data_IF_621955951361
#
_entry.id   IF_621955951361
#
_cell.length_a   1.000
_cell.length_b   1.000
_cell.length_c   1.000
_cell.angle_alpha   90.00
_cell.angle_beta   90.00
_cell.angle_gamma   90.00
#
_symmetry.space_group_name_H-M   'P 1'
#
loop_
_entity.id
_entity.type
_entity.pdbx_description
1 polymer ?
#
# COMPACT_ATOMS: atom_id res chain seq x y z
N UNK A 1 11.71 30.71 27.62
CA UNK A 1 11.41 29.34 26.56
C UNK A 1 10.62 28.91 27.12
N UNK A 2 9.17 28.72 26.73
CA UNK A 2 8.27 27.65 26.89
C UNK A 2 9.11 26.07 27.01
N UNK A 3 8.47 25.43 28.08
CA UNK A 3 8.60 24.14 28.17
C UNK A 3 7.60 23.34 27.36
N UNK A 4 8.00 22.38 26.00
CA UNK A 4 6.92 21.45 25.70
C UNK A 4 7.04 20.42 26.28
N UNK A 5 5.42 19.73 26.98
CA UNK A 5 4.97 18.26 27.33
C UNK A 5 4.66 17.73 26.43
N UNK A 6 6.24 16.71 26.33
CA UNK A 6 5.74 15.25 24.83
C UNK A 6 5.50 14.41 25.79
N UNK A 7 5.05 13.83 25.13
CA UNK A 7 5.34 12.05 25.46
C UNK A 7 6.11 11.86 24.91
N UNK A 8 6.33 9.95 25.36
CA UNK A 8 7.24 9.40 25.18
C UNK A 8 7.53 9.10 23.95
N UNK A 9 6.66 9.06 23.09
CA UNK A 9 6.82 8.54 21.89
C UNK A 9 6.97 9.96 21.09
N UNK A 10 6.64 11.11 21.18
CA UNK A 10 7.01 12.20 20.75
C UNK A 10 8.62 12.44 20.69
N UNK A 11 8.79 12.35 21.48
CA UNK A 11 10.41 12.25 21.98
C UNK A 11 11.24 11.16 21.19
N UNK A 12 10.49 10.12 21.00
CA UNK A 12 11.11 9.06 20.18
C UNK A 12 11.08 9.41 18.44
N UNK A 13 10.33 10.01 18.03
CA UNK A 13 9.91 10.13 17.11
C UNK A 13 10.77 11.83 16.60
N UNK A 14 11.18 12.46 17.45
CA UNK A 14 11.90 13.73 17.47
C UNK A 14 13.58 13.19 17.33
N UNK A 15 13.42 12.52 18.19
CA UNK A 15 14.96 11.83 18.46
C UNK A 15 15.50 11.39 17.31
N UNK A 16 14.54 10.62 16.17
CA UNK A 16 15.01 9.86 14.84
C UNK A 16 15.16 10.66 13.83
N UNK A 17 14.59 11.90 14.04
CA UNK A 17 14.84 13.30 13.32
C UNK A 17 15.89 13.64 13.37
N UNK A 18 16.43 14.15 14.64
CA UNK A 18 17.51 14.88 14.95
C UNK A 18 18.55 14.37 16.71
N UNK A 19 19.75 14.85 16.23
CA UNK A 19 20.55 14.40 17.19
C UNK A 19 20.49 15.12 18.39
N UNK A 20 19.73 15.95 19.17
CA UNK A 20 20.05 16.77 20.48
C UNK A 20 18.99 15.96 21.13
N UNK A 21 19.36 14.78 21.68
CA UNK A 21 18.76 14.14 22.43
C UNK A 21 18.05 14.76 24.14
N UNK A 22 19.41 15.33 24.97
CA UNK A 22 18.89 15.78 25.91
C UNK A 22 17.78 17.17 25.72
N UNK A 23 17.91 17.91 24.88
CA UNK A 23 17.15 18.93 24.87
C UNK A 23 15.91 18.45 24.45
N UNK A 24 15.70 17.20 23.75
CA UNK A 24 14.51 16.93 23.43
C UNK A 24 13.68 16.30 24.71
N UNK A 25 14.37 15.33 25.46
CA UNK A 25 13.95 14.93 26.90
C UNK A 25 13.62 15.88 27.23
N UNK A 26 14.39 16.63 27.61
CA UNK A 26 13.99 18.29 28.75
C UNK A 26 12.57 19.11 27.96
N UNK A 27 12.19 18.57 26.59
CA UNK A 27 11.01 19.58 26.14
C UNK A 27 11.48 20.96 25.50
N UNK A 28 13.25 21.46 25.58
CA UNK A 28 13.82 22.51 25.23
C UNK A 28 13.82 22.19 23.42
N UNK A 29 12.44 22.18 23.09
CA UNK A 29 12.84 22.48 20.98
C UNK A 29 13.32 23.87 20.77
N UNK A 30 13.94 23.96 19.38
CA UNK A 30 14.37 24.85 18.77
C UNK A 30 13.08 25.12 17.97
N UNK A 31 12.61 26.33 16.80
CA UNK A 31 11.46 26.73 16.25
C UNK A 31 11.14 25.78 15.38
N UNK A 32 12.52 24.85 14.59
CA UNK A 32 12.37 24.04 13.66
C UNK A 32 12.16 22.57 14.06
N UNK A 33 12.15 22.07 15.02
CA UNK A 33 11.88 20.88 16.23
C UNK A 33 10.65 21.11 16.16
N UNK A 34 9.93 22.46 16.79
CA UNK A 34 8.65 22.93 17.15
C UNK A 34 7.51 22.24 16.13
N UNK A 35 8.17 22.97 15.23
CA UNK A 35 7.27 23.03 13.58
C UNK A 35 7.22 21.27 13.27
N UNK A 36 8.35 20.50 13.98
CA UNK A 36 8.37 19.31 13.84
C UNK A 36 7.10 18.13 14.50
N UNK A 37 6.80 18.68 15.58
CA UNK A 37 6.50 18.41 17.04
C UNK A 37 4.68 18.71 16.57
N UNK A 38 4.92 19.84 15.47
CA UNK A 38 2.96 19.85 15.31
C UNK A 38 2.84 19.37 13.68
N UNK A 39 3.95 18.95 13.04
CA UNK A 39 3.45 17.94 12.07
C UNK A 39 3.03 16.68 12.48
N UNK A 40 3.98 16.22 13.82
CA UNK A 40 3.57 15.21 14.10
C UNK A 40 2.25 14.75 14.67
N UNK A 41 1.77 15.94 15.65
CA UNK A 41 0.88 15.79 16.16
C UNK A 41 -0.57 15.76 15.24
N UNK A 42 -0.52 16.36 13.88
CA UNK A 42 -1.36 16.71 13.04
C UNK A 42 -1.78 15.47 11.84
N UNK A 43 -0.30 14.67 12.34
CA UNK A 43 -0.30 13.26 11.84
C UNK A 43 -1.14 12.34 12.61
N UNK A 44 -0.67 11.92 13.46
CA UNK A 44 -1.42 11.40 14.60
C UNK A 44 -3.32 11.68 14.77
N UNK A 45 -3.28 13.00 14.62
CA UNK A 45 -5.03 13.13 14.25
C UNK A 45 -5.83 12.83 12.87
N UNK A 46 -4.81 12.96 11.70
CA UNK A 46 -5.16 12.53 10.76
C UNK A 46 -5.55 10.83 10.49
N UNK A 47 -4.50 10.33 10.80
CA UNK A 47 -5.16 8.98 10.95
C UNK A 47 -6.31 8.72 11.94
N UNK A 48 -5.86 8.90 13.10
CA UNK A 48 -7.14 8.50 14.17
C UNK A 48 -8.44 9.00 13.16
N UNK A 49 -8.80 10.23 12.65
CA UNK A 49 -10.24 10.72 12.37
C UNK A 49 -9.83 9.73 10.80
N UNK A 50 -8.90 9.48 9.77
CA UNK A 50 -9.56 8.75 8.48
C UNK A 50 -9.29 6.98 8.67
N UNK A 51 -9.01 6.68 9.79
CA UNK A 51 -8.74 5.14 10.45
C UNK A 51 -9.42 4.66 11.66
N UNK A 52 -10.42 5.54 11.31
CA UNK A 52 -10.91 5.24 13.30
C UNK A 52 -10.49 3.68 13.85
N UNK A 53 -11.37 2.59 13.26
CA UNK A 53 -11.22 1.34 13.40
C UNK A 53 -9.70 0.74 13.60
N UNK A 54 -8.70 1.12 13.29
CA UNK A 54 -7.42 0.63 13.42
C UNK A 54 -6.51 1.20 14.10
N UNK A 55 -5.17 0.34 14.48
CA UNK A 55 -5.00 0.77 15.77
C UNK A 55 -3.25 0.89 14.62
N UNK A 56 -3.28 2.16 14.93
CA UNK A 56 -2.02 2.59 14.26
C UNK A 56 -0.85 3.52 15.14
N UNK A 57 0.24 2.72 14.71
CA UNK A 57 1.63 3.48 15.47
C UNK A 57 2.22 3.72 14.17
N UNK A 58 2.64 5.37 14.96
CA UNK A 58 3.94 6.49 14.04
C UNK A 58 5.44 5.66 14.35
N UNK A 59 6.24 5.02 13.72
CA UNK A 59 7.43 4.65 13.69
C UNK A 59 9.06 5.06 13.63
N UNK A 60 8.46 6.06 13.17
CA UNK A 60 9.42 7.13 12.24
C UNK A 60 8.90 8.88 11.53
N UNK A 61 9.96 9.74 11.93
CA UNK A 61 9.97 10.87 11.24
C UNK A 61 10.90 11.15 10.88
N UNK A 62 10.31 11.84 9.33
CA UNK A 62 11.42 12.40 8.44
C UNK A 62 10.92 13.99 8.15
N UNK A 63 11.82 14.94 8.83
CA UNK A 63 11.47 15.88 8.98
C UNK A 63 11.46 16.74 7.30
N UNK A 64 10.44 17.60 6.73
CA UNK A 64 10.74 18.61 6.09
C UNK A 64 12.46 19.08 5.59
N UNK A 65 12.90 18.79 5.05
CA UNK A 65 14.31 19.35 3.65
C UNK A 65 14.00 20.91 3.24
N UNK A 66 15.31 21.23 2.43
CA UNK A 66 15.38 21.90 1.23
C UNK A 66 15.58 21.03 0.23
N UNK A 67 15.69 19.64 0.53
CA UNK A 67 15.37 18.68 -0.81
C UNK A 67 14.19 17.76 -0.76
N UNK A 68 13.35 17.52 0.33
CA UNK A 68 12.09 17.10 0.53
C UNK A 68 11.40 18.11 0.66
N UNK A 69 10.50 18.37 -0.10
CA UNK A 69 9.76 19.55 0.35
C UNK A 69 8.26 19.07 1.20
N UNK A 70 8.08 17.62 1.64
CA UNK A 70 7.06 17.45 2.36
C UNK A 70 8.07 16.60 3.76
N UNK A 71 7.09 16.79 4.69
CA UNK A 71 7.89 15.44 6.02
C UNK A 71 6.79 14.17 5.75
N UNK A 72 7.52 13.23 6.02
CA UNK A 72 7.18 11.57 5.94
C UNK A 72 7.09 11.20 7.48
N UNK A 73 6.26 10.66 7.66
CA UNK A 73 5.69 9.25 8.99
C UNK A 73 6.11 8.59 8.51
N UNK A 74 6.42 7.18 9.24
CA UNK A 74 6.51 5.77 8.79
C UNK A 74 5.27 5.79 9.65
N UNK A 75 4.82 4.77 9.26
CA UNK A 75 3.69 4.32 10.57
C UNK A 75 3.21 2.40 10.39
N UNK A 76 2.96 1.63 11.30
CA UNK A 76 2.07 0.37 11.08
C UNK A 76 1.05 0.32 11.87
N UNK A 77 0.44 -1.00 11.37
CA UNK A 77 -0.58 -1.11 12.11
C UNK A 77 -0.56 -2.43 13.04
N UNK A 78 -1.15 -1.99 14.11
CA UNK A 78 -0.94 -3.12 15.80
C UNK A 78 -0.81 -4.51 14.93
N UNK A 79 0.04 -5.51 14.98
CA UNK A 79 0.66 -6.68 14.54
C UNK A 79 0.60 -7.25 13.18
N UNK A 80 0.82 -6.09 12.39
CA UNK A 80 1.79 -6.12 10.95
C UNK A 80 3.11 -5.52 11.17
N UNK A 81 3.67 -6.47 10.12
CA UNK A 81 4.98 -6.41 9.91
C UNK A 81 4.93 -5.29 8.78
N UNK A 82 4.22 -4.83 8.11
CA UNK A 82 4.08 -3.70 6.95
C UNK A 82 4.19 -1.82 7.30
N UNK A 83 5.01 -1.86 6.80
CA UNK A 83 5.61 -0.36 7.00
C UNK A 83 4.57 0.59 6.19
N UNK A 84 3.56 1.43 6.49
CA UNK A 84 3.41 2.34 5.72
C UNK A 84 4.02 3.83 5.78
N UNK A 85 3.45 4.62 4.57
CA UNK A 85 3.96 5.51 4.56
C UNK A 85 2.68 7.17 4.44
N UNK A 86 2.89 7.61 5.38
CA UNK A 86 2.13 9.43 5.26
C UNK A 86 3.26 10.65 5.03
N UNK A 87 3.14 10.88 3.96
CA UNK A 87 3.45 12.56 3.87
C UNK A 87 2.61 13.95 4.48
N UNK A 88 3.30 14.66 4.43
CA UNK A 88 2.59 15.76 4.89
C UNK A 88 3.19 16.94 4.30
N UNK A 89 2.63 17.84 3.86
CA UNK A 89 3.43 19.46 3.37
C UNK A 89 2.52 20.16 3.09
N UNK A 90 2.91 21.28 3.36
CA UNK A 90 2.35 22.86 3.89
C UNK A 90 1.84 23.32 1.88
N UNK A 91 0.91 23.03 1.39
CA UNK A 91 0.47 23.78 -0.11
C UNK A 91 -0.40 24.91 -0.01
N UNK A 92 -0.57 26.08 -0.60
CA UNK A 92 -1.27 27.41 -0.54
C UNK A 92 -1.77 27.18 1.12
N UNK A 93 -0.64 27.49 1.93
CA UNK A 93 -1.37 27.77 3.26
C UNK A 93 -2.01 27.14 4.26
N UNK A 94 -2.24 25.70 3.57
CA UNK A 94 -3.16 24.22 3.89
C UNK A 94 -2.16 23.11 4.21
N UNK A 95 -2.53 22.16 5.29
CA UNK A 95 -2.02 21.28 5.64
C UNK A 95 -2.47 19.70 4.41
N UNK A 96 -1.87 19.47 3.21
CA UNK A 96 -2.11 18.35 2.91
C UNK A 96 -1.35 17.07 3.02
N UNK A 97 -2.23 15.91 3.48
CA UNK A 97 -2.18 14.68 3.64
C UNK A 97 -1.68 13.48 2.85
N UNK A 98 -0.95 12.65 2.42
CA UNK A 98 -1.30 11.46 1.49
C UNK A 98 -0.65 10.37 1.87
N UNK A 99 -1.44 9.69 2.13
CA UNK A 99 -0.50 7.96 2.72
C UNK A 99 -1.14 6.83 1.42
N UNK A 100 -0.44 5.94 2.12
CA UNK A 100 -0.77 4.29 1.44
C UNK A 100 -1.43 3.35 2.01
N UNK A 101 -2.19 3.54 3.09
CA UNK A 101 -2.73 2.78 4.16
C UNK A 101 -4.01 2.39 3.65
N UNK A 102 -4.85 3.32 2.86
CA UNK A 102 -6.01 3.43 2.20
C UNK A 102 -6.43 2.12 1.78
N UNK A 103 -5.52 1.11 1.03
CA UNK A 103 -5.73 -0.28 0.53
C UNK A 103 -6.23 -0.98 1.29
N UNK A 104 -5.60 -0.85 2.52
CA UNK A 104 -5.55 -2.07 3.55
C UNK A 104 -7.22 -2.53 4.19
N UNK A 105 -8.21 -1.27 4.18
CA UNK A 105 -9.88 -1.16 4.07
C UNK A 105 -10.33 -2.06 2.79
N UNK A 106 -9.97 -1.76 1.58
CA UNK A 106 -10.50 -2.22 0.31
C UNK A 106 -9.88 -3.26 -0.59
N UNK A 107 -8.74 -3.92 0.22
CA UNK A 107 -7.80 -4.75 -0.58
C UNK A 107 -8.82 -6.31 -0.94
N UNK A 108 -9.20 -6.43 0.40
CA UNK A 108 -10.11 -7.84 0.14
C UNK A 108 -11.46 -8.02 -0.49
N UNK A 109 -11.78 -6.67 -0.99
CA UNK A 109 -13.07 -6.61 -1.20
C UNK A 109 -12.45 -6.84 -3.15
N UNK A 110 -11.71 -5.39 -3.26
CA UNK A 110 -11.13 -5.25 -4.58
C UNK A 110 -10.94 -6.61 -4.96
N UNK A 111 -9.75 -7.17 -4.56
CA UNK A 111 -9.76 -8.64 -4.93
C UNK A 111 -10.54 -9.68 -5.47
N UNK A 112 -11.69 -9.87 -4.47
CA UNK A 112 -12.91 -10.74 -4.12
C UNK A 112 -14.01 -9.99 -5.98
N UNK A 113 -13.28 -8.71 -6.26
CA UNK A 113 -14.24 -8.22 -7.23
C UNK A 113 -13.31 -8.53 -8.38
N UNK A 114 -12.07 -8.37 -8.46
CA UNK A 114 -12.20 -8.75 -10.01
C UNK A 114 -11.64 -10.41 -10.13
N UNK A 115 -11.36 -11.29 -9.13
CA UNK A 115 -11.73 -12.54 -8.81
C UNK A 115 -13.22 -12.74 -9.36
N UNK A 116 -14.29 -12.09 -8.66
CA UNK A 116 -15.63 -12.63 -9.83
C UNK A 116 -15.77 -12.22 -11.43
N UNK A 117 -15.00 -11.02 -11.74
CA UNK A 117 -14.97 -10.69 -13.23
C UNK A 117 -14.39 -11.15 -14.18
N UNK A 118 -13.24 -12.37 -13.54
CA UNK A 118 -12.54 -12.87 -14.29
C UNK A 118 -13.60 -14.68 -13.95
N UNK A 119 -14.06 -14.76 -12.97
CA UNK A 119 -14.66 -16.06 -13.04
C UNK A 119 -16.14 -15.70 -13.67
N UNK A 120 -16.51 -15.06 -13.91
CA UNK A 120 -17.93 -14.71 -14.85
C UNK A 120 -17.48 -14.90 -16.43
N UNK A 121 -15.71 -14.57 -16.90
CA UNK A 121 -15.33 -15.10 -18.19
C UNK A 121 -14.99 -16.44 -17.71
N UNK A 122 -15.19 -17.59 -16.92
CA UNK A 122 -14.80 -18.99 -16.95
C UNK A 122 -13.77 -19.00 -16.69
N UNK A 123 -12.64 -17.90 -16.06
CA UNK A 123 -10.77 -17.78 -15.70
C UNK A 123 -11.20 -18.08 -14.03
N UNK A 124 -10.69 -19.14 -13.32
CA UNK A 124 -10.80 -19.52 -11.55
C UNK A 124 -9.25 -19.17 -11.65
N UNK A 125 -9.39 -18.24 -10.95
CA UNK A 125 -7.94 -17.61 -10.33
C UNK A 125 -8.34 -17.13 -8.94
N UNK A 126 -7.03 -16.60 -8.37
CA UNK A 126 -6.49 -16.00 -6.86
C UNK A 126 -6.27 -14.59 -7.47
N UNK A 127 -6.56 -13.38 -6.72
CA UNK A 127 -5.92 -12.19 -6.95
C UNK A 127 -5.43 -11.33 -5.87
N UNK A 128 -4.24 -10.90 -5.81
CA UNK A 128 -3.99 -9.89 -5.01
C UNK A 128 -3.14 -9.05 -5.74
N UNK A 129 -4.03 -7.31 -5.08
CA UNK A 129 -3.68 -6.52 -5.16
C UNK A 129 -2.59 -5.13 -4.68
N UNK A 130 -1.89 -4.71 -4.95
CA UNK A 130 -1.09 -3.83 -4.35
C UNK A 130 -1.70 -2.40 -4.64
N UNK A 131 -1.60 -1.32 -3.54
CA UNK A 131 -1.60 0.05 -4.16
C UNK A 131 -0.39 0.39 -3.87
N UNK A 132 0.59 0.87 -4.45
CA UNK A 132 1.74 1.44 -4.07
C UNK A 132 2.18 3.28 -4.39
N UNK A 133 1.23 3.53 -4.59
CA UNK A 133 1.10 4.82 -4.23
C UNK A 133 0.17 6.05 -3.32
N UNK A 134 0.83 6.89 -2.98
CA UNK A 134 0.23 7.86 -1.75
C UNK A 134 -1.03 8.80 -2.56
N UNK A 135 -2.32 8.56 -2.10
CA UNK A 135 -3.33 9.11 -2.40
C UNK A 135 -3.78 10.13 -0.88
N UNK A 136 -3.62 11.60 -1.93
CA UNK A 136 -4.18 12.88 -0.83
C UNK A 136 -5.85 13.03 -0.88
N UNK A 137 -6.85 11.98 -1.31
CA UNK A 137 -7.62 12.10 -1.48
C UNK A 137 -8.47 10.96 -0.63
N UNK A 138 -9.54 11.50 0.23
CA UNK A 138 -10.28 10.23 1.20
C UNK A 138 -10.96 9.20 -0.13
N UNK A 139 -11.03 8.35 0.94
CA UNK A 139 -11.10 7.03 -0.45
C UNK A 139 -12.38 6.70 0.79
N UNK A 140 -13.56 6.60 0.84
CA UNK A 140 -14.40 6.46 1.50
C UNK A 140 -15.45 4.71 1.35
N UNK A 141 -15.08 4.19 -0.03
CA UNK A 141 -15.53 3.26 -0.53
C UNK A 141 -14.41 2.31 -1.47
N UNK A 142 -15.03 1.43 -1.70
CA UNK A 142 -14.82 0.61 -3.12
C UNK A 142 -14.80 1.12 -4.79
N UNK A 143 -16.04 1.73 -4.59
CA UNK A 143 -16.44 2.57 -5.73
C UNK A 143 -15.30 3.55 -6.29
N UNK A 144 -15.41 4.72 -4.94
CA UNK A 144 -14.32 5.75 -5.02
C UNK A 144 -12.72 4.99 -5.71
N UNK A 145 -12.48 3.88 -4.64
CA UNK A 145 -10.93 3.49 -5.45
C UNK A 145 -11.25 3.16 -6.76
N UNK A 146 -12.66 2.69 -7.13
CA UNK A 146 -12.36 1.53 -8.55
C UNK A 146 -12.39 3.12 -9.91
N UNK A 147 -13.14 4.23 -9.39
CA UNK A 147 -13.10 5.02 -10.31
C UNK A 147 -12.44 6.27 -10.17
N UNK A 148 -11.20 5.79 -9.43
CA UNK A 148 -10.29 6.67 -9.83
C UNK A 148 -8.83 6.72 -10.92
N UNK A 149 -9.38 7.80 -11.74
CA UNK A 149 -8.69 7.59 -13.32
C UNK A 149 -7.02 7.72 -13.01
N UNK A 150 -6.34 8.15 -11.57
CA UNK A 150 -5.01 7.96 -11.51
C UNK A 150 -4.04 7.05 -10.43
N UNK A 151 -4.92 6.03 -10.43
CA UNK A 151 -4.32 5.08 -9.13
C UNK A 151 -4.39 3.77 -10.53
N UNK A 152 -3.11 3.29 -9.97
CA UNK A 152 -1.53 2.54 -11.21
C UNK A 152 -2.38 1.52 -10.20
N UNK A 153 -2.14 0.44 -9.90
CA UNK A 153 -2.42 -0.67 -9.46
C UNK A 153 -1.59 -1.66 -9.92
N UNK A 154 -1.11 -2.82 -8.55
CA UNK A 154 0.30 -3.93 -9.27
C UNK A 154 -1.02 -5.06 -9.00
N UNK A 155 -1.18 -5.59 -9.71
CA UNK A 155 -2.39 -6.79 -9.64
C UNK A 155 -1.49 -8.00 -9.92
N UNK A 156 -1.49 -9.31 -9.04
CA UNK A 156 -1.11 -10.76 -9.68
C UNK A 156 -2.45 -11.31 -9.54
N UNK A 157 -2.65 -12.37 -10.42
CA UNK A 157 -3.86 -13.06 -10.82
C UNK A 157 -2.89 -14.28 -10.88
N UNK A 158 -3.42 -15.39 -10.03
CA UNK A 158 -2.83 -16.57 -9.93
C UNK A 158 -3.82 -18.20 -10.35
N UNK A 159 -2.95 -18.67 -11.48
CA UNK A 159 -4.30 -19.41 -12.40
C UNK A 159 -3.62 -20.33 -11.98
N UNK A 160 -4.35 -21.77 -11.62
CA UNK A 160 -4.19 -23.47 -11.47
C UNK A 160 -4.64 -23.95 -12.80
N UNK A 161 -3.51 -24.84 -13.07
CA UNK A 161 -3.49 -25.59 -14.08
C UNK A 161 -2.49 -27.05 -13.54
N UNK A 162 -3.39 -27.91 -14.50
CA UNK A 162 -2.97 -29.11 -14.45
C UNK A 162 -1.82 -29.60 -15.07
N UNK A 163 -1.50 -28.98 -16.06
CA UNK A 163 -0.75 -29.02 -17.50
C UNK A 163 -0.20 -27.28 -17.89
N UNK A 164 0.97 -27.71 -18.36
CA UNK A 164 1.27 -26.04 -19.32
C UNK A 164 1.06 -25.83 -20.31
N UNK A 165 0.03 -24.81 -20.45
CA UNK A 165 -0.62 -24.63 -21.97
C UNK A 165 0.75 -24.29 -22.56
N UNK A 166 0.74 -24.29 -24.23
CA UNK A 166 1.06 -23.72 -25.12
C UNK A 166 1.42 -22.24 -24.99
N UNK A 167 2.51 -21.78 -25.18
CA UNK A 167 2.75 -19.87 -25.04
C UNK A 167 1.37 -19.32 -25.98
N UNK A 168 0.77 -19.76 -26.74
CA UNK A 168 -0.49 -18.91 -27.60
C UNK A 168 -1.38 -19.16 -26.65
N UNK A 169 -1.60 -20.60 -25.99
CA UNK A 169 -2.70 -20.56 -24.98
C UNK A 169 -2.78 -19.26 -23.78
N UNK A 170 -1.39 -19.56 -23.02
CA UNK A 170 -0.95 -18.38 -21.93
C UNK A 170 -1.59 -17.04 -22.52
N UNK A 171 -0.93 -16.87 -23.53
CA UNK A 171 -0.95 -15.47 -24.23
C UNK A 171 -2.27 -15.20 -24.46
N UNK A 172 -3.28 -16.33 -25.05
CA UNK A 172 -4.62 -15.84 -25.60
C UNK A 172 -5.35 -15.70 -24.16
N UNK A 173 -5.29 -16.46 -23.17
CA UNK A 173 -5.68 -16.20 -21.53
C UNK A 173 -5.48 -14.63 -21.02
N UNK A 174 -3.81 -14.36 -20.97
CA UNK A 174 -3.54 -12.88 -21.02
C UNK A 174 -4.57 -11.61 -21.13
N UNK A 175 -4.53 -12.56 -22.51
CA UNK A 175 -5.21 -11.31 -23.50
C UNK A 175 -6.83 -10.82 -23.31
N UNK A 176 -7.64 -11.71 -22.59
CA UNK A 176 -8.77 -12.16 -22.18
C UNK A 176 -9.11 -11.39 -21.02
N UNK A 177 -7.59 -11.88 -20.05
CA UNK A 177 -7.43 -10.86 -18.67
C UNK A 177 -7.44 -9.41 -18.53
N UNK A 178 -6.58 -9.06 -19.91
CA UNK A 178 -6.58 -7.61 -19.92
C UNK A 178 -7.97 -7.00 -20.39
N UNK A 179 -8.00 -7.34 -21.88
CA UNK A 179 -9.76 -7.00 -21.88
C UNK A 179 -10.23 -6.81 -20.58
N UNK A 180 -10.79 -7.76 -20.10
CA UNK A 180 -11.52 -7.66 -18.92
C UNK A 180 -11.34 -6.56 -17.92
N UNK A 181 -9.61 -6.05 -17.73
CA UNK A 181 -8.90 -5.38 -16.74
C UNK A 181 -9.70 -4.00 -17.20
N UNK A 182 -9.35 -3.61 -19.02
CA UNK A 182 -9.56 -2.45 -19.87
C UNK A 182 -10.98 -2.02 -19.47
N UNK A 183 -12.20 -3.39 -20.17
CA UNK A 183 -13.67 -3.27 -19.82
C UNK A 183 -14.27 -2.58 -18.56
N UNK A 184 -13.11 -3.13 -17.28
CA UNK A 184 -13.95 -2.43 -15.85
C UNK A 184 -12.61 -1.30 -15.28
N UNK A 185 -12.21 -0.63 -16.43
CA UNK A 185 -11.10 0.45 -15.95
C UNK A 185 -10.16 0.46 -14.87
N UNK A 186 -9.83 -1.03 -14.71
CA UNK A 186 -9.14 -1.95 -14.23
C UNK A 186 -7.50 -1.65 -14.16
N UNK A 187 -6.75 -0.24 -13.89
CA UNK A 187 -5.67 0.54 -14.03
C UNK A 187 -4.69 -0.41 -13.62
N UNK A 188 -3.21 0.01 -13.76
CA UNK A 188 -2.03 -0.57 -13.35
C UNK A 188 -1.07 -1.76 -13.98
N UNK A 189 -0.48 -2.27 -13.66
CA UNK A 189 0.41 -3.65 -13.63
C UNK A 189 -0.06 -4.69 -13.25
N UNK A 190 -0.48 -5.89 -14.17
CA UNK A 190 -1.07 -6.80 -13.56
C UNK A 190 0.34 -7.88 -14.40
N UNK A 191 0.46 -9.17 -13.81
CA UNK A 191 1.22 -10.20 -14.22
C UNK A 191 0.61 -11.61 -13.54
N UNK A 192 0.24 -12.61 -14.28
CA UNK A 192 -0.01 -13.47 -14.40
C UNK A 192 0.20 -14.43 -14.43
N UNK A 193 0.25 -15.26 -13.38
CA UNK A 193 1.22 -16.88 -12.79
C UNK A 193 0.64 -17.85 -13.13
N UNK A 194 0.70 -18.46 -13.88
CA UNK A 194 0.19 -20.35 -14.58
C UNK A 194 0.89 -21.15 -13.41
N UNK A 195 0.49 -21.74 -12.49
CA UNK A 195 1.28 -22.39 -11.76
C UNK A 195 0.50 -24.01 -11.58
N UNK A 196 1.24 -25.19 -12.04
CA UNK A 196 1.37 -26.35 -11.60
C UNK A 196 0.77 -26.52 -10.29
N UNK A 197 0.27 -27.43 -10.17
CA UNK A 197 -0.45 -28.63 -8.64
C UNK A 197 -0.98 -27.20 -7.25
N UNK A 198 -2.07 -27.23 -7.62
CA UNK A 198 -3.09 -26.25 -6.88
C UNK A 198 -4.15 -27.06 -6.18
N UNK A 199 -3.48 -27.74 -5.44
CA UNK A 199 -4.55 -28.37 -4.55
C UNK A 199 -4.83 -27.05 -3.27
N UNK A 200 -3.93 -26.05 -3.38
CA UNK A 200 -4.15 -25.22 -2.33
C UNK A 200 -4.53 -23.87 -2.72
N UNK A 201 -5.57 -23.53 -3.40
CA UNK A 201 -5.96 -22.25 -4.13
C UNK A 201 -6.97 -22.15 -3.03
N UNK A 202 -7.13 -22.39 -1.95
CA UNK A 202 -7.66 -22.26 -0.52
C UNK A 202 -6.80 -21.79 1.09
N UNK A 203 -5.30 -21.68 0.37
CA UNK A 203 -4.70 -20.94 1.49
C UNK A 203 -4.80 -19.09 0.88
N UNK A 204 -4.14 -19.04 2.40
CA UNK A 204 -3.97 -17.54 2.67
C UNK A 204 -3.18 -16.93 1.38
N UNK A 205 -3.16 -15.65 0.63
CA UNK A 205 -2.45 -15.43 -0.18
C UNK A 205 -1.07 -15.07 0.55
N UNK A 206 -0.76 -15.14 1.79
CA UNK A 206 0.72 -15.28 1.79
C UNK A 206 1.30 -16.28 1.72
N UNK A 207 0.76 -17.23 1.15
CA UNK A 207 1.60 -18.53 0.92
C UNK A 207 2.02 -18.15 -0.97
N UNK A 208 1.30 -17.72 -1.67
CA UNK A 208 1.28 -17.43 -2.89
C UNK A 208 2.86 -16.65 -3.46
N UNK A 209 2.88 -15.62 -2.22
CA UNK A 209 3.93 -14.52 -2.17
C UNK A 209 5.53 -15.09 -1.90
N UNK A 210 5.60 -16.34 -0.96
CA UNK A 210 6.31 -17.64 -0.15
C UNK A 210 6.31 -18.26 -1.39
N UNK A 211 5.69 -18.77 -2.05
CA UNK A 211 5.53 -19.78 -3.42
C UNK A 211 6.24 -19.07 -4.18
N UNK A 212 6.04 -18.04 -5.03
CA UNK A 212 6.49 -17.36 -6.10
C UNK A 212 7.85 -16.74 -5.79
N UNK A 213 8.29 -16.70 -4.53
CA UNK A 213 9.83 -16.58 -4.11
C UNK A 213 10.65 -17.86 -4.18
N UNK A 214 10.06 -18.66 -3.78
CA UNK A 214 10.67 -19.76 -3.53
C UNK A 214 10.73 -21.10 -4.24
N UNK A 215 9.52 -20.32 -5.36
CA UNK A 215 9.66 -21.67 -6.81
C UNK A 215 10.09 -20.93 -7.99
N UNK A 216 10.18 -19.46 -8.19
CA UNK A 216 10.68 -18.87 -9.34
C UNK A 216 11.64 -19.79 -9.86
N UNK A 217 12.65 -20.20 -9.17
CA UNK A 217 14.10 -21.31 -9.30
C UNK A 217 13.65 -22.63 -10.05
N UNK A 218 12.68 -23.44 -9.91
CA UNK A 218 11.82 -24.53 -10.11
C UNK A 218 10.57 -24.12 -11.21
N UNK A 219 10.87 -25.14 -12.17
CA UNK A 219 10.19 -25.37 -13.79
C UNK A 219 8.62 -25.31 -13.42
N UNK A 220 8.25 -25.17 -12.46
CA UNK A 220 6.30 -25.28 -11.97
C UNK A 220 5.64 -23.98 -12.11
N UNK A 221 6.61 -22.48 -12.63
CA UNK A 221 5.56 -21.56 -12.54
C UNK A 221 5.88 -20.61 -14.19
N UNK A 222 5.25 -19.89 -14.81
CA UNK A 222 5.21 -19.36 -15.47
C UNK A 222 4.62 -18.09 -15.52
N UNK A 223 4.90 -16.90 -15.63
CA UNK A 223 4.97 -15.59 -15.46
C UNK A 223 4.19 -14.39 -17.27
N UNK A 224 3.26 -13.75 -16.91
CA UNK A 224 3.42 -12.88 -18.18
C UNK A 224 2.64 -11.48 -17.46
N UNK A 225 3.57 -10.14 -17.88
CA UNK A 225 2.86 -9.07 -17.60
C UNK A 225 2.37 -8.60 -18.55
N UNK A 226 1.69 -7.51 -18.20
CA UNK A 226 0.78 -6.52 -18.85
C UNK A 226 0.81 -5.06 -17.96
N UNK A 227 0.09 -4.19 -19.20
CA UNK A 227 -0.14 -2.90 -18.47
C UNK A 227 -1.30 -1.94 -19.18
N UNK A 228 -2.39 -1.94 -18.09
CA UNK A 228 -3.39 -1.55 -18.76
C UNK A 228 -3.20 -0.02 -18.60
N UNK A 229 -3.76 1.02 -19.52
CA UNK A 229 -4.02 2.84 -19.80
C UNK A 229 -5.73 2.67 -19.74
#
# INVERSE_FOLDING_TARGET
MSRFNLTEKEKELLKYAYIDNDRIDEGNLFDYQEAALHMIRKSSVYLEVRYPNHDLEMISFLPQTKKTPYSEIHFVESGSDVTYTLRCQMKNGEDTFSDNFYDVPFEKEYDKRVERLLKARKISSRVYTVFPFLISNRIDSLEDLLNMERLSRNTEVFIGIDEFPSEEEMQNTCSKIEDIFKQNKLYGSCVVYFMLDIEDMNRDISYFDEYVKDRKNQKNIVSIAFYTK
#
